data_IF_349638560530
#
_entry.id   IF_349638560530
#
_cell.length_a   1.000
_cell.length_b   1.000
_cell.length_c   1.000
_cell.angle_alpha   90.00
_cell.angle_beta   90.00
_cell.angle_gamma   90.00
#
_symmetry.space_group_name_H-M   'P 1'
#
loop_
_entity.id
_entity.type
_entity.pdbx_description
1 polymer ?
#
# COMPACT_ATOMS: atom_id res chain seq x y z
N UNK A 1 43.45 23.58 2.10
CA UNK A 1 42.75 23.13 3.25
C UNK A 1 42.41 21.69 2.66
N UNK A 2 43.08 20.35 2.78
CA UNK A 2 42.73 19.04 2.36
C UNK A 2 41.44 18.66 3.29
N UNK A 3 40.31 18.30 2.70
CA UNK A 3 39.67 17.71 2.74
C UNK A 3 39.87 16.18 3.65
N UNK A 4 39.43 16.15 5.00
CA UNK A 4 39.56 14.91 5.55
C UNK A 4 38.69 13.78 4.90
N UNK A 5 38.74 13.11 4.22
CA UNK A 5 38.12 11.95 3.82
C UNK A 5 37.11 10.94 4.95
N UNK A 6 38.40 10.12 5.84
CA UNK A 6 37.72 9.96 6.83
C UNK A 6 36.69 10.49 7.78
N UNK A 7 36.50 12.06 8.21
CA UNK A 7 35.85 13.33 8.77
C UNK A 7 34.49 13.53 8.22
N UNK A 8 34.69 13.11 6.71
CA UNK A 8 33.07 13.29 6.10
C UNK A 8 32.75 11.76 6.03
N UNK A 9 33.38 10.86 5.76
CA UNK A 9 32.92 9.39 6.12
C UNK A 9 32.55 9.27 7.53
N UNK A 10 32.68 9.95 8.49
CA UNK A 10 32.29 9.24 9.87
C UNK A 10 30.77 10.52 9.86
N UNK A 11 31.20 11.91 9.68
CA UNK A 11 30.61 12.86 9.77
C UNK A 11 28.87 11.89 8.44
N UNK A 12 29.06 11.75 7.50
CA UNK A 12 28.25 10.95 6.89
C UNK A 12 27.25 9.34 7.44
N UNK A 13 28.44 8.63 8.21
CA UNK A 13 27.83 7.84 8.91
C UNK A 13 26.87 7.82 10.12
N UNK A 14 27.06 8.88 10.62
CA UNK A 14 26.84 9.77 11.84
C UNK A 14 25.22 10.27 11.32
N UNK A 15 25.51 10.77 10.25
CA UNK A 15 24.23 11.55 9.69
C UNK A 15 23.17 10.28 9.35
N UNK A 16 23.92 9.24 8.86
CA UNK A 16 23.17 8.07 7.98
C UNK A 16 22.58 7.21 9.53
N UNK A 17 23.46 7.31 10.66
CA UNK A 17 22.75 6.59 11.95
C UNK A 17 21.82 7.40 12.46
N UNK A 18 21.45 8.72 12.55
CA UNK A 18 20.68 9.89 12.83
C UNK A 18 19.48 9.95 12.14
N UNK A 19 20.01 9.83 11.23
CA UNK A 19 18.23 9.90 9.79
C UNK A 19 17.30 8.64 9.90
N UNK A 20 18.37 7.68 10.05
CA UNK A 20 17.55 6.44 10.08
C UNK A 20 17.32 5.93 11.70
N UNK A 21 17.29 7.00 12.74
CA UNK A 21 16.73 6.52 13.91
C UNK A 21 15.77 7.48 14.13
N UNK A 22 15.86 8.83 13.40
CA UNK A 22 14.60 9.79 13.27
C UNK A 22 13.49 9.43 12.03
N UNK A 23 13.71 8.25 11.55
CA UNK A 23 12.58 8.13 10.18
C UNK A 23 12.87 9.01 9.55
N UNK A 24 13.39 9.86 8.83
CA UNK A 24 13.61 10.87 8.08
C UNK A 24 13.94 9.83 6.43
N UNK A 25 14.33 9.28 6.50
CA UNK A 25 15.28 8.29 5.23
C UNK A 25 13.55 7.47 5.02
N UNK A 26 13.00 7.15 6.03
CA UNK A 26 11.43 6.35 5.81
C UNK A 26 10.60 7.41 5.52
N UNK A 27 10.24 8.87 6.02
CA UNK A 27 9.58 9.78 4.91
C UNK A 27 10.05 10.03 3.44
N UNK A 28 11.02 10.28 3.62
CA UNK A 28 11.74 10.28 1.95
C UNK A 28 11.04 8.95 0.80
N UNK A 29 11.63 7.98 1.69
CA UNK A 29 11.18 7.10 0.45
C UNK A 29 9.66 6.59 0.40
N UNK A 30 8.55 7.49 1.69
CA UNK A 30 7.39 7.19 1.25
C UNK A 30 6.65 8.47 0.62
N UNK A 31 7.45 9.56 0.83
CA UNK A 31 7.00 10.62 0.13
C UNK A 31 7.48 10.68 -1.46
N UNK A 32 8.97 10.15 -1.67
CA UNK A 32 9.05 9.82 -3.24
C UNK A 32 8.22 8.94 -3.97
N UNK A 33 7.71 7.53 -3.14
CA UNK A 33 7.38 6.55 -3.42
C UNK A 33 5.77 7.08 -3.68
N UNK A 34 5.10 7.96 -2.96
CA UNK A 34 3.78 8.80 -3.42
C UNK A 34 3.71 9.66 -4.69
N UNK A 35 5.07 10.33 -4.62
CA UNK A 35 5.09 11.30 -5.53
C UNK A 35 5.64 10.82 -7.00
N UNK A 36 5.46 9.38 -6.95
CA UNK A 36 5.95 8.33 -8.17
C UNK A 36 4.21 7.75 -8.31
N UNK A 37 3.87 7.23 -7.15
CA UNK A 37 2.20 6.90 -7.30
C UNK A 37 1.88 8.09 -8.37
N UNK A 38 2.07 9.45 -7.80
CA UNK A 38 0.80 10.20 -8.66
C UNK A 38 1.14 10.68 -9.46
N UNK A 39 2.47 10.81 -9.77
CA UNK A 39 2.93 10.82 -10.87
C UNK A 39 2.37 10.08 -12.54
N UNK A 40 2.66 8.46 -12.10
CA UNK A 40 2.01 7.64 -13.07
C UNK A 40 0.66 7.61 -13.01
N UNK A 41 -0.17 7.90 -12.11
CA UNK A 41 -1.70 7.66 -12.01
C UNK A 41 -2.14 9.24 -12.54
N UNK A 42 -1.57 10.21 -12.67
CA UNK A 42 -1.90 11.35 -13.44
C UNK A 42 -2.09 11.43 -15.26
N UNK A 43 -0.59 10.86 -15.23
CA UNK A 43 -0.01 10.03 -16.72
C UNK A 43 -1.00 9.45 -17.51
N UNK A 44 -1.87 8.43 -16.97
CA UNK A 44 -2.90 7.70 -17.55
C UNK A 44 -4.04 8.28 -17.61
N UNK A 45 -4.08 9.04 -18.79
CA UNK A 45 -5.40 9.84 -19.38
C UNK A 45 -5.88 8.86 -20.93
N UNK A 46 -7.57 9.04 -20.51
CA UNK A 46 -7.96 8.44 -21.70
C UNK A 46 -8.22 6.93 -21.97
N UNK A 47 -8.61 6.20 -20.70
CA UNK A 47 -8.63 4.62 -21.50
C UNK A 47 -10.43 3.80 -20.85
N UNK A 48 -11.36 5.09 -21.03
CA UNK A 48 -12.87 4.95 -20.55
C UNK A 48 -12.90 3.86 -21.24
N UNK A 49 -13.25 3.63 -22.54
CA UNK A 49 -13.76 2.43 -22.84
C UNK A 49 -12.88 1.26 -22.69
N UNK A 50 -12.08 1.26 -22.90
CA UNK A 50 -11.10 -0.35 -22.82
C UNK A 50 -11.26 -0.11 -20.78
N UNK A 51 -11.14 0.43 -20.41
CA UNK A 51 -11.41 0.15 -18.54
C UNK A 51 -13.00 -0.58 -18.26
N UNK A 52 -13.94 0.35 -19.14
CA UNK A 52 -15.44 -0.17 -19.52
C UNK A 52 -15.50 -1.55 -19.63
N UNK A 53 -15.44 -2.05 -21.14
CA UNK A 53 -14.83 -3.30 -21.29
C UNK A 53 -14.37 -4.34 -19.90
N UNK A 54 -13.49 -4.43 -19.51
CA UNK A 54 -12.65 -4.79 -18.68
C UNK A 54 -13.53 -5.06 -17.71
N UNK A 55 -14.35 -3.98 -17.32
CA UNK A 55 -15.19 -3.86 -16.37
C UNK A 55 -16.64 -4.96 -16.29
N UNK A 56 -17.22 -4.45 -17.56
CA UNK A 56 -17.95 -5.79 -17.75
C UNK A 56 -17.38 -7.34 -17.76
N UNK A 57 -15.91 -7.30 -18.48
CA UNK A 57 -15.61 -8.81 -18.31
C UNK A 57 -15.30 -9.54 -17.36
N UNK A 58 -14.86 -8.48 -15.81
CA UNK A 58 -14.84 -8.69 -14.75
C UNK A 58 -16.53 -9.37 -14.08
N UNK A 59 -17.45 -8.48 -14.45
CA UNK A 59 -19.14 -9.07 -14.15
C UNK A 59 -19.12 -10.32 -15.16
N UNK A 60 -18.74 -10.56 -15.94
CA UNK A 60 -19.15 -11.69 -16.65
C UNK A 60 -18.22 -13.06 -16.34
N UNK A 61 -17.00 -12.73 -15.55
CA UNK A 61 -16.32 -13.75 -14.61
C UNK A 61 -16.89 -13.92 -13.22
N UNK A 62 -17.39 -12.95 -12.63
CA UNK A 62 -18.22 -13.15 -11.04
C UNK A 62 -19.39 -13.91 -11.38
N UNK A 63 -20.15 -13.77 -12.56
CA UNK A 63 -21.19 -14.86 -12.70
C UNK A 63 -20.83 -15.71 -13.19
N UNK A 64 -19.45 -16.16 -14.15
CA UNK A 64 -19.16 -17.31 -14.21
C UNK A 64 -18.97 -18.07 -12.78
N UNK A 65 -18.32 -17.56 -12.07
CA UNK A 65 -18.03 -17.69 -10.55
C UNK A 65 -18.50 -17.98 -9.54
N UNK A 66 -20.12 -17.91 -9.82
CA UNK A 66 -21.33 -17.70 -9.06
C UNK A 66 -20.77 -16.39 -7.46
N UNK A 67 -20.30 -15.76 -8.09
CA UNK A 67 -19.93 -14.43 -6.72
C UNK A 67 -20.13 -12.97 -6.98
N UNK A 68 -21.04 -12.99 -8.24
CA UNK A 68 -21.73 -11.81 -8.20
C UNK A 68 -22.82 -11.47 -7.62
N UNK A 69 -22.60 -10.79 -6.50
CA UNK A 69 -23.37 -10.78 -5.18
C UNK A 69 -23.21 -8.86 -4.40
N UNK A 70 -22.74 -8.03 -5.79
CA UNK A 70 -22.67 -6.55 -5.38
C UNK A 70 -23.89 -5.90 -5.15
N UNK A 71 -24.02 -6.37 -6.35
CA UNK A 71 -26.49 -5.49 -6.45
C UNK A 71 -26.62 -6.39 -5.17
N UNK A 72 -26.50 -7.34 -4.92
CA UNK A 72 -27.32 -7.85 -3.64
C UNK A 72 -26.76 -7.11 -2.41
N UNK A 73 -25.78 -6.51 -2.74
CA UNK A 73 -25.08 -6.61 -1.18
C UNK A 73 -25.25 -4.73 -1.08
N UNK A 74 -25.25 -4.16 -1.89
CA UNK A 74 -25.61 -2.77 -2.09
C UNK A 74 -27.26 -2.51 -1.54
N UNK A 75 -28.50 -3.88 -2.41
CA UNK A 75 -29.39 -3.53 -2.23
C UNK A 75 -29.39 -3.80 -0.48
N UNK A 76 -28.70 -3.95 0.73
CA UNK A 76 -28.93 -4.77 1.97
C UNK A 76 -29.10 -3.05 2.62
N UNK A 77 -28.32 -2.03 1.93
CA UNK A 77 -28.13 -0.61 2.24
C UNK A 77 -28.96 0.55 1.86
N UNK A 78 -28.89 0.29 0.78
CA UNK A 78 -29.39 1.56 -0.39
C UNK A 78 -30.64 2.29 0.05
N UNK A 79 -31.77 1.90 0.53
CA UNK A 79 -32.98 2.23 0.89
C UNK A 79 -32.43 2.93 2.36
N UNK A 80 -31.78 3.00 2.90
CA UNK A 80 -31.44 3.59 4.40
C UNK A 80 -30.58 4.57 4.46
N UNK A 81 -30.75 5.90 4.59
CA UNK A 81 -30.12 6.95 4.54
C UNK A 81 -28.68 6.36 5.03
N UNK A 82 -28.86 6.44 6.82
CA UNK A 82 -27.64 6.34 7.45
C UNK A 82 -26.39 4.93 7.76
N UNK A 83 -27.19 4.33 7.11
CA UNK A 83 -26.68 3.07 6.81
C UNK A 83 -25.51 3.27 5.41
N UNK A 84 -26.60 3.86 4.26
CA UNK A 84 -25.33 4.34 3.08
C UNK A 84 -24.26 5.21 3.36
N UNK A 85 -24.78 6.29 4.31
CA UNK A 85 -23.50 7.12 4.65
C UNK A 85 -22.66 6.38 5.26
N UNK A 86 -23.06 6.03 6.69
CA UNK A 86 -22.12 4.88 7.50
C UNK A 86 -20.65 4.47 6.67
N UNK A 87 -21.27 3.79 5.08
CA UNK A 87 -20.35 2.97 4.37
C UNK A 87 -19.35 4.20 3.53
N UNK A 88 -20.17 5.05 2.80
CA UNK A 88 -19.37 6.33 2.59
C UNK A 88 -18.62 6.69 3.65
N UNK A 89 -18.78 6.98 5.22
CA UNK A 89 -17.57 6.74 5.63
C UNK A 89 -16.73 6.12 5.88
N UNK A 90 -17.16 4.92 6.26
CA UNK A 90 -16.15 3.99 6.46
C UNK A 90 -15.31 4.22 5.09
N UNK A 91 -15.42 4.26 3.26
CA UNK A 91 -14.67 3.69 2.57
C UNK A 91 -13.62 5.45 2.65
N UNK A 92 -14.31 6.49 2.94
CA UNK A 92 -13.35 7.81 3.15
C UNK A 92 -12.10 7.55 4.14
N UNK A 93 -12.98 8.06 5.42
CA UNK A 93 -12.21 8.03 6.72
C UNK A 93 -11.50 6.68 7.08
N UNK A 94 -11.98 5.56 6.62
CA UNK A 94 -11.73 4.15 6.96
C UNK A 94 -9.88 3.56 6.53
N UNK A 95 -9.61 4.53 5.19
CA UNK A 95 -8.90 3.96 4.44
C UNK A 95 -7.34 5.33 4.99
N UNK A 96 -7.19 5.80 4.09
CA UNK A 96 -6.36 6.81 4.32
C UNK A 96 -5.79 7.79 5.48
N UNK A 97 -6.93 7.82 6.51
CA UNK A 97 -6.82 8.52 7.71
C UNK A 97 -6.37 7.80 8.86
N UNK A 98 -6.91 6.58 8.92
CA UNK A 98 -6.97 5.49 9.54
C UNK A 98 -4.85 4.52 9.40
N UNK A 99 -4.89 4.02 7.97
CA UNK A 99 -3.15 3.99 7.38
C UNK A 99 -2.51 5.04 8.22
N UNK A 100 -2.69 6.07 8.51
CA UNK A 100 -2.01 7.47 8.65
C UNK A 100 -1.97 6.82 10.49
N UNK A 101 -2.85 6.91 10.83
CA UNK A 101 -2.90 6.40 12.36
C UNK A 101 -2.24 5.27 12.82
N UNK A 102 -2.64 3.94 11.86
CA UNK A 102 -1.48 3.10 12.66
C UNK A 102 -0.38 2.75 12.00
N UNK A 103 0.16 3.69 10.70
CA UNK A 103 1.55 3.87 10.80
C UNK A 103 1.89 4.90 11.90
N UNK A 104 1.51 5.64 12.46
CA UNK A 104 2.22 6.30 13.95
C UNK A 104 2.03 5.81 15.12
N UNK A 105 1.13 5.14 15.25
CA UNK A 105 0.95 4.04 16.15
C UNK A 105 2.18 2.93 16.05
N UNK A 106 1.95 2.08 15.30
CA UNK A 106 3.08 1.04 14.83
C UNK A 106 4.52 2.11 15.00
N UNK A 107 4.82 3.17 14.38
CA UNK A 107 6.11 3.82 14.39
C UNK A 107 6.25 3.57 15.64
N UNK A 108 5.75 4.25 16.65
CA UNK A 108 6.23 5.16 18.01
C UNK A 108 6.05 3.68 18.80
N UNK A 109 4.89 2.61 18.72
CA UNK A 109 5.14 1.54 19.68
C UNK A 109 5.68 0.32 19.46
N UNK A 110 5.97 -0.12 17.98
CA UNK A 110 6.02 -1.81 17.03
C UNK A 110 7.12 -1.32 15.80
N UNK A 111 8.05 -0.08 16.32
CA UNK A 111 8.74 -0.44 15.04
C UNK A 111 9.77 -1.60 14.38
N UNK A 112 9.52 -2.37 15.28
CA UNK A 112 9.85 -3.50 13.85
C UNK A 112 9.00 -4.25 13.12
N UNK A 113 7.38 -4.24 13.87
CA UNK A 113 6.38 -4.68 13.03
C UNK A 113 5.86 -3.27 11.65
N UNK A 114 6.16 -2.01 12.36
CA UNK A 114 5.92 -0.95 11.35
C UNK A 114 7.12 -0.84 10.25
N UNK A 115 8.24 -1.40 10.24
CA UNK A 115 9.11 -1.36 9.31
C UNK A 115 9.20 -2.78 8.54
N UNK A 116 8.52 -3.78 8.53
CA UNK A 116 7.73 -4.82 8.04
C UNK A 116 6.06 -4.51 6.96
N UNK A 117 5.74 -3.60 7.93
CA UNK A 117 4.02 -3.33 7.34
C UNK A 117 4.31 -2.12 6.57
N UNK A 118 5.41 -1.47 6.64
CA UNK A 118 5.29 -0.14 5.72
C UNK A 118 5.92 -0.85 4.35
N UNK A 119 6.98 -1.66 4.54
CA UNK A 119 7.46 -2.29 2.98
C UNK A 119 6.66 -2.91 2.85
N UNK A 120 5.73 -3.83 3.35
CA UNK A 120 4.73 -5.06 2.55
C UNK A 120 3.64 -3.36 1.87
N UNK A 121 2.99 -2.32 2.47
CA UNK A 121 2.16 -1.33 1.65
C UNK A 121 2.76 -0.91 0.59
N UNK A 122 4.34 -0.21 0.78
CA UNK A 122 5.01 0.15 -0.35
C UNK A 122 5.49 -1.13 -1.38
N UNK A 123 5.32 -2.03 -1.40
CA UNK A 123 5.75 -3.28 -2.43
C UNK A 123 4.59 -3.76 -3.22
N UNK A 124 3.43 -4.23 -2.26
CA UNK A 124 2.28 -4.06 -2.64
C UNK A 124 1.27 -3.00 -3.79
N UNK A 125 1.38 -1.28 -2.95
CA UNK A 125 0.69 -0.43 -3.97
C UNK A 125 1.73 -0.01 -5.03
N UNK A 126 3.12 -0.54 -4.82
CA UNK A 126 3.90 -0.25 -6.47
C UNK A 126 3.57 -1.46 -7.83
N UNK A 127 3.12 -2.77 -6.95
CA UNK A 127 2.55 -3.79 -7.91
C UNK A 127 1.50 -3.21 -8.23
N UNK A 128 0.39 -2.64 -7.40
CA UNK A 128 -0.71 -2.29 -7.60
C UNK A 128 -0.82 -1.11 -9.19
N UNK A 129 -0.02 -0.38 -8.96
CA UNK A 129 0.16 0.91 -9.94
C UNK A 129 0.23 0.38 -11.40
N UNK A 130 1.41 -0.62 -11.25
CA UNK A 130 1.59 -1.70 -12.54
C UNK A 130 0.35 -2.28 -13.26
N UNK A 131 -0.43 -2.72 -12.12
CA UNK A 131 -1.57 -3.45 -12.25
C UNK A 131 -2.59 -2.56 -13.24
N UNK A 132 -2.88 -1.60 -12.27
CA UNK A 132 -4.03 -0.70 -12.80
C UNK A 132 -3.42 0.25 -14.37
N UNK A 133 -2.10 0.59 -14.43
CA UNK A 133 -1.48 1.06 -15.35
C UNK A 133 -1.76 -0.18 -16.82
N UNK A 134 -1.55 -1.10 -16.72
CA UNK A 134 -1.97 -2.07 -17.38
C UNK A 134 -2.88 -2.83 -18.09
N UNK A 135 -3.72 -2.48 -16.84
CA UNK A 135 -5.09 -3.53 -16.61
C UNK A 135 -6.34 -1.95 -16.25
N UNK A 136 -6.85 -1.06 -16.54
CA UNK A 136 -7.52 -0.57 -16.31
C UNK A 136 -9.56 -0.77 -16.25
N UNK A 137 -9.61 -0.86 -15.29
CA UNK A 137 -10.76 -1.61 -14.95
C UNK A 137 -11.58 -0.30 -14.12
N UNK A 138 -13.07 -0.15 -14.99
CA UNK A 138 -14.06 0.88 -14.20
C UNK A 138 -14.67 -0.12 -13.06
N UNK A 139 -14.55 0.84 -12.24
CA UNK A 139 -15.62 0.31 -10.84
C UNK A 139 -17.17 0.43 -11.38
N UNK A 140 -17.73 -0.37 -10.26
CA UNK A 140 -19.16 -0.64 -10.30
C UNK A 140 -19.89 0.25 -11.01
N UNK A 141 -19.86 1.63 -10.06
CA UNK A 141 -20.58 3.08 -9.81
C UNK A 141 -20.23 3.60 -11.25
N UNK A 142 -19.44 3.12 -11.87
CA UNK A 142 -19.25 3.79 -13.10
C UNK A 142 -19.51 3.11 -14.50
N UNK A 143 -20.45 2.14 -14.58
CA UNK A 143 -20.25 1.04 -15.47
C UNK A 143 -22.10 1.24 -15.81
N UNK A 144 -22.35 2.23 -16.42
CA UNK A 144 -23.45 2.73 -16.65
C UNK A 144 -24.90 1.18 -17.39
N UNK A 145 -26.25 1.15 -16.83
CA UNK A 145 -26.81 -0.16 -16.49
C UNK A 145 -26.77 -1.29 -16.00
N UNK A 146 -25.61 -1.47 -15.52
CA UNK A 146 -25.54 -2.97 -14.60
C UNK A 146 -26.44 -2.80 -13.17
N UNK A 147 -26.75 -2.11 -12.79
CA UNK A 147 -27.62 -1.30 -11.80
C UNK A 147 -26.94 -1.08 -10.32
N UNK A 148 -26.06 -0.25 -10.29
CA UNK A 148 -25.45 -0.30 -9.46
C UNK A 148 -24.98 1.60 -9.15
N UNK A 149 -25.32 2.25 -8.12
CA UNK A 149 -25.48 3.32 -7.74
C UNK A 149 -24.94 3.69 -7.11
N UNK A 150 -23.80 4.74 -7.60
CA UNK A 150 -22.74 5.74 -7.40
C UNK A 150 -22.67 6.78 -6.08
N UNK A 151 -23.31 6.01 -4.99
CA UNK A 151 -23.67 6.81 -2.99
C UNK A 151 -22.73 7.67 -2.78
N UNK A 152 -21.61 7.56 -3.29
CA UNK A 152 -20.56 8.81 -2.76
C UNK A 152 -21.12 10.29 -3.79
N UNK A 153 -21.28 10.35 -5.20
CA UNK A 153 -21.53 11.42 -5.74
C UNK A 153 -23.45 11.45 -5.00
N UNK A 154 -24.00 10.83 -4.93
CA UNK A 154 -25.47 11.19 -4.48
C UNK A 154 -25.48 11.54 -2.69
N UNK A 155 -24.55 10.98 -2.14
CA UNK A 155 -24.82 11.22 -0.62
C UNK A 155 -23.50 11.92 0.13
N UNK A 156 -22.51 11.96 -0.21
CA UNK A 156 -21.20 12.59 -0.06
C UNK A 156 -20.85 13.61 -1.16
N UNK A 157 -20.78 14.52 -1.41
CA UNK A 157 -20.21 15.82 -2.30
C UNK A 157 -18.49 15.68 -1.87
N UNK A 158 -18.36 15.27 -0.66
CA UNK A 158 -17.07 16.29 -0.14
C UNK A 158 -16.17 15.17 -0.31
N UNK A 159 -16.59 13.46 0.31
CA UNK A 159 -15.86 12.80 -0.26
C UNK A 159 -15.57 12.44 -1.74
N UNK A 160 -16.57 12.79 -2.10
CA UNK A 160 -16.19 12.63 -3.84
C UNK A 160 -15.49 13.50 -4.44
N UNK A 161 -15.77 14.89 -3.88
CA UNK A 161 -14.92 15.53 -4.91
C UNK A 161 -13.25 15.42 -4.12
N UNK A 162 -13.29 14.98 -3.42
CA UNK A 162 -11.60 15.01 -2.36
C UNK A 162 -11.28 13.78 -3.25
N UNK A 163 -12.03 12.74 -3.54
CA UNK A 163 -12.11 12.05 -4.56
C UNK A 163 -11.61 12.08 -6.12
N UNK A 164 -12.25 13.34 -6.59
CA UNK A 164 -12.32 13.07 -7.90
C UNK A 164 -11.44 14.33 -8.44
N UNK A 165 -11.09 15.62 -7.32
CA UNK A 165 -10.64 16.71 -7.65
C UNK A 165 -9.41 16.63 -7.46
N UNK A 166 -8.59 15.56 -7.20
CA UNK A 166 -7.24 15.98 -6.90
C UNK A 166 -6.72 15.65 -8.08
N UNK A 167 -5.51 16.67 -9.17
CA UNK A 167 -5.12 16.44 -10.56
C UNK A 167 -3.59 14.98 -10.43
N UNK A 168 -4.84 13.99 -9.61
CA UNK A 168 -3.94 12.82 -9.40
C UNK A 168 -4.55 11.50 -8.90
N UNK A 169 -5.80 11.10 -9.25
CA UNK A 169 -6.92 9.81 -9.42
C UNK A 169 -7.41 9.38 -10.56
N UNK A 170 -7.05 8.92 -10.80
CA UNK A 170 -7.38 8.05 -11.96
C UNK A 170 -8.55 7.05 -11.37
N UNK A 171 -9.81 7.10 -11.81
CA UNK A 171 -11.28 6.82 -11.89
C UNK A 171 -11.00 5.31 -12.04
N UNK A 172 -10.09 4.95 -13.02
CA UNK A 172 -10.57 3.43 -13.58
C UNK A 172 -9.53 2.59 -13.05
N UNK A 173 -9.14 3.11 -11.87
CA UNK A 173 -8.08 2.23 -10.95
C UNK A 173 -8.78 0.89 -10.18
N UNK A 174 -10.02 0.72 -9.99
CA UNK A 174 -10.36 -0.39 -9.63
C UNK A 174 -9.70 -1.72 -9.05
N UNK A 175 -9.23 -1.99 -9.73
CA UNK A 175 -7.81 -3.45 -9.83
C UNK A 175 -6.81 -2.91 -9.59
N UNK A 176 -6.03 -3.89 -8.45
CA UNK A 176 -7.00 -4.37 -7.72
C UNK A 176 -7.37 -3.46 -6.02
N UNK A 177 -8.11 -3.36 -5.30
CA UNK A 177 -8.71 -2.88 -3.99
C UNK A 177 -6.90 -2.84 -3.15
N UNK A 178 -6.79 -1.63 -3.30
CA UNK A 178 -5.94 -1.56 -2.32
C UNK A 178 -6.89 -1.14 -0.87
N UNK A 179 -7.87 -0.86 -1.11
CA UNK A 179 -8.59 -0.16 0.17
C UNK A 179 -8.79 -1.67 1.22
N UNK A 180 -9.20 -3.02 0.53
CA UNK A 180 -9.24 -4.21 1.45
C UNK A 180 -7.86 -4.37 1.63
N UNK A 181 -7.09 -4.21 0.32
CA UNK A 181 -5.74 -5.02 0.46
C UNK A 181 -5.15 -4.72 1.46
N UNK A 182 -4.86 -3.26 2.31
CA UNK A 182 -4.11 -2.12 3.19
C UNK A 182 -5.07 -2.62 4.28
N UNK A 183 -6.06 -2.88 4.43
CA UNK A 183 -6.79 -2.90 5.45
C UNK A 183 -6.66 -4.03 6.08
N UNK A 184 -6.38 -5.37 5.17
CA UNK A 184 -5.63 -6.72 5.80
C UNK A 184 -4.21 -6.74 6.00
N UNK A 185 -3.81 -5.51 5.43
CA UNK A 185 -2.05 -5.61 5.93
C UNK A 185 -1.92 -4.99 7.37
N UNK A 186 -2.72 -3.96 7.35
CA UNK A 186 -2.97 -2.91 8.78
C UNK A 186 -3.45 -3.47 9.97
N UNK A 187 -5.00 -4.19 9.78
CA UNK A 187 -5.57 -5.16 10.82
C UNK A 187 -4.60 -6.35 11.25
N UNK A 188 -4.32 -6.73 10.34
CA UNK A 188 -3.84 -8.03 10.45
C UNK A 188 -2.69 -8.06 11.29
N UNK A 189 -1.67 -6.86 10.86
CA UNK A 189 -0.57 -6.49 11.90
C UNK A 189 -1.10 -5.94 13.71
N UNK A 190 -1.92 -4.86 13.98
CA UNK A 190 -2.43 -4.65 14.90
C UNK A 190 -3.17 -5.58 15.68
N UNK A 191 -3.86 -7.11 15.20
CA UNK A 191 -4.05 -7.83 15.65
C UNK A 191 -3.19 -8.81 16.13
N UNK A 192 -1.77 -8.90 15.54
CA UNK A 192 -0.59 -9.26 15.61
C UNK A 192 0.05 -8.76 16.75
N UNK A 193 0.11 -7.40 16.91
CA UNK A 193 0.85 -6.58 17.91
C UNK A 193 -0.47 -6.74 19.03
N UNK A 194 -1.52 -6.67 19.19
CA UNK A 194 -2.51 -6.42 20.43
C UNK A 194 -2.79 -7.79 20.65
N UNK A 195 -2.05 -9.38 20.44
CA UNK A 195 -2.80 -10.49 20.46
C UNK A 195 -2.83 -10.79 22.08
N UNK A 196 -2.38 -10.10 22.86
CA UNK A 196 -2.68 -10.05 24.24
C UNK A 196 -3.84 -9.20 24.52
N UNK A 197 -4.10 -8.46 24.09
CA UNK A 197 -5.89 -7.82 23.82
C UNK A 197 -6.95 -8.00 23.31
N UNK A 198 -7.96 -8.47 23.83
CA UNK A 198 -9.05 -8.88 22.69
C UNK A 198 -9.47 -7.73 21.88
N UNK A 199 -9.56 -6.72 22.11
CA UNK A 199 -10.08 -5.68 21.86
C UNK A 199 -9.38 -5.43 20.58
N UNK A 200 -8.30 -5.52 20.63
CA UNK A 200 -7.74 -4.99 19.29
C UNK A 200 -7.00 -6.25 18.49
N UNK A 201 -7.75 -7.55 18.45
CA UNK A 201 -7.40 -8.14 17.63
C UNK A 201 -8.90 -8.77 17.48
N UNK A 202 -9.82 -8.06 17.68
CA UNK A 202 -11.41 -7.46 16.82
C UNK A 202 -11.36 -7.01 16.19
N UNK A 203 -10.77 -5.79 16.84
CA UNK A 203 -10.89 -4.14 15.83
C UNK A 203 -9.96 -4.60 14.88
N UNK A 204 -8.51 -6.00 14.92
CA UNK A 204 -7.64 -5.74 13.71
C UNK A 204 -8.59 -6.79 12.74
N UNK A 205 -9.10 -7.79 13.02
CA UNK A 205 -9.99 -8.57 12.20
C UNK A 205 -11.12 -7.66 11.49
N UNK A 206 -12.04 -7.31 12.40
CA UNK A 206 -13.17 -6.68 12.16
C UNK A 206 -13.22 -5.40 10.96
N UNK A 207 -11.70 -5.01 11.07
CA UNK A 207 -11.95 -3.62 10.00
C UNK A 207 -11.53 -4.04 8.36
N UNK A 208 -10.81 -5.33 8.21
CA UNK A 208 -10.88 -5.62 6.41
C UNK A 208 -12.33 -5.92 6.43
N UNK A 209 -13.09 -6.52 7.17
CA UNK A 209 -14.15 -6.95 6.50
C UNK A 209 -15.22 -5.85 6.46
N UNK A 210 -15.10 -4.79 7.55
CA UNK A 210 -16.24 -3.53 6.89
C UNK A 210 -15.34 -2.51 5.77
N UNK A 211 -14.57 -2.85 5.82
CA UNK A 211 -13.97 -2.65 4.37
C UNK A 211 -14.49 -3.05 3.17
N UNK A 212 -14.27 -4.35 3.21
CA UNK A 212 -14.82 -5.04 2.21
C UNK A 212 -16.58 -4.67 2.19
N UNK A 213 -17.13 -4.74 2.97
CA UNK A 213 -18.79 -4.26 2.54
C UNK A 213 -18.73 -3.24 2.31
N UNK A 214 -18.48 -1.91 2.93
CA UNK A 214 -18.05 -0.48 2.43
C UNK A 214 -17.80 -0.45 0.88
N UNK A 215 -16.94 -1.12 0.58
CA UNK A 215 -16.67 -0.11 -0.66
C UNK A 215 -16.97 -1.36 -1.87
N UNK A 216 -18.10 -2.69 -1.40
CA UNK A 216 -19.11 -3.14 -2.69
C UNK A 216 -19.87 -2.35 -1.87
N UNK A 217 -20.58 -1.80 -0.54
CA UNK A 217 -21.98 -1.49 -0.91
C UNK A 217 -21.75 -0.16 -1.63
N UNK A 218 -20.99 0.78 -1.70
CA UNK A 218 -20.78 1.78 -2.32
C UNK A 218 -20.41 1.74 -3.64
N UNK A 219 -20.37 0.40 -3.88
CA UNK A 219 -20.06 -0.12 -5.84
C UNK A 219 -18.97 1.07 -5.89
N UNK A 220 -17.68 0.89 -5.43
CA UNK A 220 -16.41 1.41 -5.71
C UNK A 220 -15.33 0.29 -6.65
N UNK A 221 -15.98 -1.10 -5.58
CA UNK A 221 -15.44 -2.27 -5.84
C UNK A 221 -16.18 -3.43 -5.99
N UNK A 222 -15.58 -4.41 -6.77
CA UNK A 222 -16.08 -5.61 -7.25
C UNK A 222 -15.66 -6.28 -5.94
N UNK A 223 -16.09 -7.47 -5.85
CA UNK A 223 -15.61 -8.71 -4.70
C UNK A 223 -14.19 -9.10 -5.44
N UNK A 224 -14.16 -9.68 -6.77
CA UNK A 224 -13.00 -10.43 -7.09
C UNK A 224 -11.79 -9.26 -6.90
N UNK A 225 -12.23 -7.62 -7.68
CA UNK A 225 -10.97 -7.29 -6.88
C UNK A 225 -10.89 -6.84 -5.40
N UNK A 226 -10.92 -7.10 -4.40
CA UNK A 226 -11.14 -7.30 -3.25
C UNK A 226 -9.78 -8.82 -2.95
N UNK A 227 -10.51 -9.87 -3.69
CA UNK A 227 -9.38 -10.75 -3.75
C UNK A 227 -8.28 -10.50 -4.49
N UNK A 228 -8.28 -10.04 -5.36
CA UNK A 228 -6.95 -9.60 -6.06
C UNK A 228 -6.21 -8.91 -5.19
N UNK A 229 -6.73 -7.24 -4.65
CA UNK A 229 -6.53 -6.64 -3.37
C UNK A 229 -5.39 -7.79 -2.15
N UNK A 230 -5.79 -8.36 -1.85
CA UNK A 230 -5.60 -9.30 -0.68
C UNK A 230 -4.52 -10.11 -0.92
N UNK A 231 -4.56 -10.95 -2.67
CA UNK A 231 -3.27 -11.53 -3.17
C UNK A 231 -2.06 -10.33 -3.39
N UNK A 232 -2.15 -9.32 -4.01
CA UNK A 232 -1.07 -8.53 -3.99
C UNK A 232 -0.77 -7.74 -2.45
N UNK A 233 -1.63 -7.36 -1.90
CA UNK A 233 -1.35 -7.39 -0.47
C UNK A 233 -0.03 -8.15 0.61
N UNK A 234 -0.56 -10.26 0.22
CA UNK A 234 0.02 -10.79 0.99
C UNK A 234 1.51 -10.94 -0.13
N UNK A 235 1.17 -11.09 -1.48
CA UNK A 235 2.84 -10.85 -1.96
C UNK A 235 3.52 -9.73 -1.50
N UNK A 236 3.23 -8.85 -1.25
CA UNK A 236 4.02 -7.54 -0.77
C UNK A 236 4.27 -7.71 0.70
N UNK A 237 3.81 -8.42 2.08
CA UNK A 237 4.41 -8.72 2.43
C UNK A 237 5.40 -10.04 2.40
N UNK A 238 4.81 -11.15 1.63
CA UNK A 238 6.03 -11.65 1.57
C UNK A 238 7.43 -11.17 1.08
N UNK A 239 7.33 -10.44 -0.27
CA UNK A 239 8.45 -9.61 -0.10
C UNK A 239 9.14 -9.03 0.93
N UNK A 240 8.52 -8.05 1.64
CA UNK A 240 8.87 -7.33 2.71
C UNK A 240 9.94 -8.73 4.01
N UNK A 241 9.36 -9.52 4.06
CA UNK A 241 10.00 -10.61 4.83
C UNK A 241 11.07 -11.21 4.18
N UNK A 242 11.10 -11.59 3.04
CA UNK A 242 12.10 -12.02 2.24
C UNK A 242 13.33 -10.71 2.11
N UNK A 243 12.77 -9.73 2.13
CA UNK A 243 13.79 -8.30 2.66
C UNK A 243 14.72 -8.17 3.92
N UNK A 244 13.45 -8.54 4.74
CA UNK A 244 14.07 -8.24 5.96
C UNK A 244 14.77 -9.83 6.72
N UNK A 245 14.90 -11.03 5.80
CA UNK A 245 15.53 -11.96 5.76
C UNK A 245 17.03 -11.93 5.80
N UNK A 246 17.06 -11.53 4.54
CA UNK A 246 18.28 -11.07 3.23
C UNK A 246 19.17 -9.95 4.31
N UNK A 247 18.51 -8.55 3.82
CA UNK A 247 19.48 -7.89 4.31
C UNK A 247 20.51 -7.69 5.68
N UNK A 248 19.98 -8.20 6.92
CA UNK A 248 21.44 -8.74 7.65
C UNK A 248 22.11 -9.16 7.37
N UNK A 249 22.10 -10.56 6.20
CA UNK A 249 23.06 -11.56 5.50
C UNK A 249 23.96 -10.64 4.37
N UNK A 250 23.39 -10.00 3.96
CA UNK A 250 24.05 -9.28 2.38
C UNK A 250 24.42 -7.70 4.02
N UNK A 251 23.93 -7.53 3.92
CA UNK A 251 24.91 -6.36 5.03
C UNK A 251 26.43 -6.70 5.27
N UNK A 252 25.85 -8.04 6.30
CA UNK A 252 27.64 -8.96 6.84
C UNK A 252 28.43 -9.28 5.84
N UNK A 253 27.71 -9.46 4.57
CA UNK A 253 29.21 -10.34 3.40
C UNK A 253 29.89 -9.05 2.73
N UNK A 254 28.91 -7.77 2.85
CA UNK A 254 29.92 -6.83 2.18
C UNK A 254 30.24 -5.93 3.10
N UNK A 255 29.77 -6.20 4.53
CA UNK A 255 31.04 -5.57 5.26
C UNK A 255 32.38 -6.14 5.28
N UNK A 256 32.20 -8.08 5.27
CA UNK A 256 33.21 -8.94 5.42
C UNK A 256 34.31 -8.26 3.91
N UNK A 257 33.64 -8.59 3.19
CA UNK A 257 34.21 -8.17 1.75
C UNK A 257 35.17 -6.59 1.48
N UNK A 258 34.74 -5.76 2.26
CA UNK A 258 34.71 -4.41 2.35
C UNK A 258 36.61 -4.35 3.53
N UNK A 259 36.39 -5.19 4.78
CA UNK A 259 37.34 -5.38 5.79
C UNK A 259 38.50 -6.10 5.12
N UNK A 260 38.20 -7.18 4.33
CA UNK A 260 39.20 -8.12 3.59
C UNK A 260 39.86 -7.32 2.54
N UNK A 261 38.98 -6.30 2.03
CA UNK A 261 39.94 -5.36 1.27
C UNK A 261 40.94 -4.79 1.69
N UNK A 262 40.83 -3.45 2.74
CA UNK A 262 41.38 -3.25 3.48
C UNK A 262 42.82 -3.68 4.14
N UNK A 263 42.29 -4.74 4.37
CA UNK A 263 43.31 -5.56 5.37
C UNK A 263 44.41 -5.74 4.42
N UNK A 264 44.03 -6.23 2.73
CA UNK A 264 44.84 -6.60 1.75
C UNK A 264 45.42 -5.26 1.26
N UNK A 265 45.28 -4.31 1.41
CA UNK A 265 45.79 -3.07 1.02
C UNK A 265 46.63 -2.30 2.16
N UNK A 266 46.59 -2.60 3.12
CA UNK A 266 47.28 -2.17 4.13
C UNK A 266 48.45 -3.78 4.66
N UNK A 267 48.42 -4.68 4.02
CA UNK A 267 49.80 -5.68 4.02
C UNK A 267 50.79 -5.68 2.90
N UNK A 268 50.05 -4.74 2.13
CA UNK A 268 51.00 -4.22 0.58
C UNK A 268 51.96 -3.26 0.83
N UNK A 269 52.33 -2.64 1.95
CA UNK A 269 52.99 -1.72 1.95
C UNK A 269 54.56 -2.04 2.44
N UNK A 270 54.78 -3.13 2.55
CA UNK A 270 56.40 -4.05 2.52
C UNK A 270 57.33 -3.46 1.28
N UNK A 271 58.68 -2.71 1.20
CA UNK A 271 59.21 -2.53 -0.30
C UNK A 271 59.71 -3.74 -0.28
N UNK A 272 59.39 -4.04 -1.27
CA UNK A 272 60.21 -5.22 -2.09
C UNK A 272 61.63 -5.39 -1.86
N UNK A 273 62.15 -6.62 -1.76
CA UNK A 273 63.66 -6.77 -1.50
C UNK A 273 64.67 -6.55 -2.68
N UNK A 274 65.41 -5.43 -2.72
CA UNK A 274 66.22 -5.31 -3.63
C UNK A 274 66.90 -6.89 -4.11
N UNK A 275 66.48 -6.92 -5.92
CA UNK A 275 66.81 -8.36 -6.66
C UNK A 275 68.94 -7.98 -6.51
#
# INVERSE_FOLDING_TARGET
MAINLETVRVQALLFWSFSRRTGIQEAIVVVIAFLVYFFIRGAVVDRAGEALSNGLDLIALEQALGIYWEIEWQSWVIDEYWAVRFMNWIYFWGHMPLVIVLAIFLWVYHRSTYGLVRTAFLASGAIGVIIYALYPVAPPRLIPFAGYVDTMAVLDRVGYQAQEAQAFVNPYAAVPSLHFGWSMLLGGALAWVGRGQPLMVAAGLLWPVLMLFSIVMTANHFIIDAVFGAVVSLVGLAVAEGMRRVRPKALAFIKAKALGRLYRSASYTGPRPPG
#
